data_IF_557058460383
#
_entry.id   IF_557058460383
#
_cell.length_a   1.000
_cell.length_b   1.000
_cell.length_c   1.000
_cell.angle_alpha   90.00
_cell.angle_beta   90.00
_cell.angle_gamma   90.00
#
_symmetry.space_group_name_H-M   'P 1'
#
loop_
_entity.id
_entity.type
_entity.pdbx_description
1 polymer ?
#
# COMPACT_ATOMS: atom_id res chain seq x y z
N UNK A 1 -1.61 10.12 -50.08
CA UNK A 1 -3.23 11.03 -49.88
C UNK A 1 -3.77 10.39 -48.56
N UNK A 2 -3.16 9.87 -47.70
CA UNK A 2 -3.61 10.54 -46.41
C UNK A 2 -5.10 10.73 -45.77
N UNK A 3 -5.23 10.35 -45.19
CA UNK A 3 -5.86 10.72 -43.66
C UNK A 3 -6.62 9.58 -42.75
N UNK A 4 -6.13 9.70 -41.41
CA UNK A 4 -5.32 9.90 -40.59
C UNK A 4 -5.05 9.05 -39.61
N UNK A 5 -4.02 8.25 -38.73
CA UNK A 5 -3.81 7.40 -37.57
C UNK A 5 -3.70 8.51 -36.41
N UNK A 6 -4.93 9.37 -36.06
CA UNK A 6 -5.24 10.31 -35.27
C UNK A 6 -6.51 10.00 -34.82
N UNK A 7 -7.16 9.17 -33.85
CA UNK A 7 -6.88 9.78 -32.43
C UNK A 7 -7.02 8.54 -31.58
N UNK A 8 -6.20 7.98 -31.54
CA UNK A 8 -5.71 7.34 -29.85
C UNK A 8 -5.94 8.01 -28.97
N UNK A 9 -6.76 8.56 -28.46
CA UNK A 9 -6.99 9.34 -27.27
C UNK A 9 -6.19 8.66 -25.81
N UNK A 10 -5.36 8.86 -25.91
CA UNK A 10 -4.33 8.19 -24.75
C UNK A 10 -4.80 9.34 -23.12
N UNK A 11 -6.24 9.01 -23.06
CA UNK A 11 -7.25 8.86 -21.49
C UNK A 11 -6.65 7.57 -21.25
N UNK A 12 -5.65 7.92 -19.93
CA UNK A 12 -5.18 7.35 -18.79
C UNK A 12 -6.58 7.30 -18.26
N UNK A 13 -6.81 5.95 -18.36
CA UNK A 13 -8.49 5.39 -17.54
C UNK A 13 -8.19 6.10 -16.26
N UNK A 14 -9.57 6.55 -15.42
CA UNK A 14 -9.60 6.84 -14.18
C UNK A 14 -9.07 5.68 -13.02
N UNK A 15 -9.32 4.68 -13.82
CA UNK A 15 -8.38 3.29 -13.01
C UNK A 15 -6.82 3.37 -12.95
N UNK A 16 -6.31 3.51 -13.59
CA UNK A 16 -5.00 3.97 -13.84
C UNK A 16 -4.80 5.14 -13.07
N UNK A 17 -4.85 6.01 -13.38
CA UNK A 17 -4.71 7.21 -12.17
C UNK A 17 -5.05 7.41 -10.81
N UNK A 18 -6.21 6.23 -10.54
CA UNK A 18 -6.82 6.06 -9.42
C UNK A 18 -5.57 5.07 -8.61
N UNK A 19 -5.16 3.78 -9.14
CA UNK A 19 -4.29 2.82 -8.71
C UNK A 19 -2.85 3.50 -8.90
N UNK A 20 -1.72 4.86 -9.62
CA UNK A 20 -0.95 5.49 -9.73
C UNK A 20 -1.08 6.18 -8.18
N UNK A 21 -2.08 7.23 -8.21
CA UNK A 21 -2.36 7.79 -7.03
C UNK A 21 -2.55 6.84 -5.67
N UNK A 22 -2.99 5.87 -5.28
CA UNK A 22 -2.30 4.74 -4.84
C UNK A 22 -1.37 4.31 -4.50
N UNK A 23 -0.50 4.06 -4.73
CA UNK A 23 0.73 3.10 -5.18
C UNK A 23 1.99 5.02 -4.51
N UNK A 24 1.60 6.24 -5.31
CA UNK A 24 2.37 6.86 -4.74
C UNK A 24 1.93 7.68 -3.37
N UNK A 25 1.01 7.70 -2.40
CA UNK A 25 0.41 7.44 -1.15
C UNK A 25 1.23 6.51 -0.68
N UNK A 26 1.80 5.48 -1.18
CA UNK A 26 2.65 4.36 -0.11
C UNK A 26 3.74 5.26 -0.30
N UNK A 27 3.87 5.40 -1.70
CA UNK A 27 5.99 6.28 -1.43
C UNK A 27 5.94 7.31 -0.92
N UNK A 28 5.07 8.32 -0.81
CA UNK A 28 5.25 9.53 -0.23
C UNK A 28 5.45 9.39 1.65
N UNK A 29 4.46 8.33 2.21
CA UNK A 29 4.95 7.66 3.18
C UNK A 29 6.12 6.65 3.80
N UNK A 30 6.75 6.48 2.47
CA UNK A 30 7.78 5.59 3.33
C UNK A 30 8.83 6.28 4.33
N UNK A 31 8.92 5.25 5.58
CA UNK A 31 9.46 5.44 6.97
C UNK A 31 8.45 5.65 8.32
N UNK A 32 6.79 5.71 7.73
CA UNK A 32 5.76 5.50 8.71
C UNK A 32 5.28 3.93 9.16
N UNK A 33 4.53 4.41 10.28
CA UNK A 33 3.97 2.76 10.26
C UNK A 33 2.47 2.98 9.77
N UNK A 34 2.05 1.36 9.62
CA UNK A 34 0.87 1.65 8.48
C UNK A 34 -0.04 0.59 9.50
N UNK A 35 -1.41 0.45 9.59
CA UNK A 35 -2.52 -0.43 9.48
C UNK A 35 -2.73 -0.90 8.42
N UNK A 36 -3.05 -2.34 7.66
CA UNK A 36 -3.23 -2.74 6.96
C UNK A 36 -4.19 -4.11 6.98
N UNK A 37 -5.52 -4.18 5.92
CA UNK A 37 -6.70 -5.36 6.58
C UNK A 37 -6.35 -5.98 4.52
N UNK A 38 -6.26 -7.08 4.56
CA UNK A 38 -6.66 -7.79 3.48
C UNK A 38 -7.35 -8.65 3.25
N UNK A 39 -8.06 -9.08 2.03
CA UNK A 39 -9.37 -9.80 2.39
C UNK A 39 -9.23 -11.11 2.49
N UNK A 40 -7.74 -11.53 1.98
CA UNK A 40 -8.34 -13.27 1.64
C UNK A 40 -7.74 -13.72 3.73
N UNK A 41 -8.29 -13.90 4.21
CA UNK A 41 -8.47 -14.99 5.41
C UNK A 41 -8.00 -13.40 6.43
N UNK A 42 -8.69 -12.51 7.39
CA UNK A 42 -8.23 -11.27 7.39
C UNK A 42 -7.37 -10.64 7.92
N UNK A 43 -5.84 -10.72 7.26
CA UNK A 43 -4.80 -10.70 7.56
C UNK A 43 -4.35 -9.20 8.11
N UNK A 44 -4.19 -8.75 9.21
CA UNK A 44 -4.13 -7.96 9.76
C UNK A 44 -2.60 -7.61 9.76
N UNK A 45 -2.03 -6.33 9.39
CA UNK A 45 -0.71 -5.82 9.74
C UNK A 45 -0.24 -4.51 9.90
N UNK A 46 0.36 -4.43 11.03
CA UNK A 46 1.16 -3.24 11.03
C UNK A 46 2.53 -3.33 11.68
N UNK A 47 2.92 -2.55 10.91
CA UNK A 47 4.66 -2.10 10.56
C UNK A 47 4.66 -1.14 9.93
N UNK A 48 6.19 -1.20 9.41
CA UNK A 48 6.53 0.42 9.30
C UNK A 48 6.90 0.11 7.77
N UNK A 49 6.65 0.73 6.72
CA UNK A 49 6.67 1.07 5.11
C UNK A 49 8.42 1.11 5.00
N UNK A 50 9.34 0.18 4.56
CA UNK A 50 10.35 0.15 3.87
C UNK A 50 10.96 0.91 2.59
N UNK A 51 9.51 0.26 1.71
CA UNK A 51 9.86 0.47 0.33
C UNK A 51 8.78 0.55 -0.52
N UNK A 52 8.64 0.95 -1.47
CA UNK A 52 7.65 0.54 -2.35
C UNK A 52 8.09 0.45 -4.21
N UNK A 53 7.77 -0.70 -4.41
CA UNK A 53 8.55 -1.21 -6.12
C UNK A 53 7.06 -1.41 -6.65
N UNK A 54 7.42 -0.74 -7.97
CA UNK A 54 6.29 -1.25 -8.36
C UNK A 54 4.93 -0.93 -8.28
N UNK A 55 4.55 -1.72 -7.50
CA UNK A 55 2.98 -1.92 -7.16
C UNK A 55 2.84 -2.59 -6.24
N UNK A 56 4.13 -3.29 -5.08
CA UNK A 56 4.86 -3.24 -4.16
C UNK A 56 5.17 -2.65 -2.84
N UNK A 57 4.45 -2.73 -2.03
CA UNK A 57 4.36 -2.00 -0.29
C UNK A 57 5.93 -3.27 0.29
N UNK A 58 7.17 -2.56 0.55
CA UNK A 58 7.89 -4.03 1.24
C UNK A 58 7.89 -3.18 2.81
N UNK A 59 7.08 -4.26 3.40
CA UNK A 59 6.65 -4.00 5.31
C UNK A 59 7.68 -4.70 5.78
N UNK A 60 8.30 -4.13 7.21
CA UNK A 60 8.81 -4.10 8.18
C UNK A 60 7.78 -4.96 9.03
N UNK A 61 6.93 -5.96 9.21
CA UNK A 61 5.96 -6.41 9.77
C UNK A 61 5.93 -6.37 11.91
N UNK A 62 5.53 -5.49 12.57
CA UNK A 62 5.75 -5.29 13.76
C UNK A 62 4.52 -6.59 14.49
N UNK A 63 3.83 -6.15 14.08
CA UNK A 63 2.51 -7.08 14.50
C UNK A 63 1.62 -7.67 13.34
N UNK A 64 1.16 -9.11 13.80
CA UNK A 64 -0.05 -9.09 12.94
C UNK A 64 -1.17 -10.78 14.02
N UNK A 65 -2.19 -10.91 13.10
CA UNK A 65 -2.74 -12.24 13.98
C UNK A 65 -2.36 -13.37 14.53
N UNK A 66 -1.12 -13.85 13.42
CA UNK A 66 -0.39 -14.89 13.65
C UNK A 66 0.90 -14.63 13.52
N UNK A 67 1.88 -14.78 14.74
CA UNK A 67 3.02 -14.36 15.32
C UNK A 67 4.13 -15.30 13.61
N UNK A 68 3.97 -16.07 12.93
CA UNK A 68 5.04 -16.32 12.12
C UNK A 68 4.33 -15.46 11.21
N UNK A 69 3.72 -14.48 11.01
CA UNK A 69 3.88 -13.23 9.95
C UNK A 69 4.76 -12.52 10.43
N UNK A 70 5.03 -12.04 12.10
CA UNK A 70 5.87 -10.63 12.38
C UNK A 70 7.32 -11.67 12.52
N UNK A 71 8.14 -9.85 12.68
CA UNK A 71 9.67 -9.70 12.33
C UNK A 71 9.93 -10.68 11.47
N UNK A 72 9.09 -10.51 9.71
CA UNK A 72 9.87 -10.84 8.34
C UNK A 72 9.39 -9.85 7.76
N UNK A 73 9.83 -9.79 6.65
CA UNK A 73 9.50 -8.66 5.63
C UNK A 73 8.73 -9.10 4.68
N UNK A 74 7.79 -8.29 4.33
CA UNK A 74 6.54 -9.02 3.14
C UNK A 74 6.48 -8.16 2.15
N UNK A 75 6.40 -8.39 1.22
CA UNK A 75 6.09 -7.94 -0.08
C UNK A 75 4.76 -7.95 -0.22
N UNK A 76 3.94 -7.19 -0.23
CA UNK A 76 2.22 -7.04 -0.61
C UNK A 76 1.70 -6.24 -1.97
N UNK A 77 1.26 -6.57 -2.74
CA UNK A 77 0.70 -5.80 -3.57
C UNK A 77 -0.77 -4.88 -3.11
N UNK A 78 -0.13 -3.49 -3.37
CA UNK A 78 -1.10 -2.67 -2.90
C UNK A 78 -2.67 -2.43 -3.22
N UNK A 79 -2.85 -3.51 -4.02
CA UNK A 79 -4.33 -3.50 -4.71
C UNK A 79 -5.31 -4.71 -4.11
N UNK A 80 -4.06 -5.31 -2.83
CA UNK A 80 -4.78 -6.40 -2.12
C UNK A 80 -5.05 -6.05 -1.26
N UNK A 81 -4.96 -4.55 -0.62
CA UNK A 81 -5.12 -4.38 0.40
C UNK A 81 -6.80 -3.07 0.38
N UNK A 82 -7.24 -4.01 1.18
CA UNK A 82 -8.76 -3.56 1.19
C UNK A 82 -8.96 -2.26 2.33
N UNK A 83 -8.50 -2.16 3.19
CA UNK A 83 -8.45 -1.07 4.77
C UNK A 83 -6.99 -0.90 4.99
N UNK A 84 -6.25 0.31 4.93
CA UNK A 84 -5.44 0.81 5.70
C UNK A 84 -5.32 2.14 6.29
N UNK A 85 -4.66 2.20 7.49
CA UNK A 85 -4.19 3.44 8.07
C UNK A 85 -3.06 3.76 7.79
N UNK A 86 -2.11 4.80 7.28
CA UNK A 86 -0.65 5.57 7.45
C UNK A 86 -0.72 6.46 8.68
N UNK A 87 -0.03 6.10 9.33
CA UNK A 87 -0.01 6.93 11.05
C UNK A 87 0.60 8.30 10.27
N UNK A 88 0.27 9.45 10.57
CA UNK A 88 0.46 10.58 10.12
C UNK A 88 1.36 11.37 11.41
N UNK A 89 2.08 12.69 11.56
CA UNK A 89 2.71 13.42 12.35
C UNK A 89 1.87 13.40 13.36
N UNK A 90 0.55 13.90 13.19
CA UNK A 90 -0.78 14.72 13.61
C UNK A 90 -2.18 13.61 13.28
N UNK A 91 -3.05 13.49 14.53
CA UNK A 91 -4.03 12.31 15.18
C UNK A 91 -3.75 11.52 15.34
N UNK A 92 -4.76 10.21 15.95
CA UNK A 92 -4.56 8.93 16.35
C UNK A 92 -3.19 7.96 15.91
N UNK A 93 -2.89 7.45 16.93
CA UNK A 93 -1.48 7.01 16.57
C UNK A 93 -2.01 5.37 16.44
N UNK A 94 -1.30 4.25 15.60
CA UNK A 94 -1.43 3.06 15.59
C UNK A 94 -0.82 2.89 17.12
N UNK A 95 -1.16 1.49 18.29
CA UNK A 95 -0.94 1.50 19.59
C UNK A 95 0.07 0.60 19.32
N UNK A 96 1.38 0.73 19.71
CA UNK A 96 2.66 -0.33 20.24
C UNK A 96 1.69 -1.39 21.40
N UNK A 97 1.44 -2.59 20.48
CA UNK A 97 1.08 -3.82 21.17
C UNK A 97 2.42 -4.34 21.76
N UNK A 98 2.72 -4.43 23.27
CA UNK A 98 3.72 -4.78 23.59
C UNK A 98 3.04 -6.10 24.45
N UNK A 99 3.22 -7.18 24.88
CA UNK A 99 3.38 -8.04 25.60
C UNK A 99 3.12 -7.64 27.50
#
# INVERSE_FOLDING_TARGET
MAISDQERDSFQSINDIHDEGLVDLFRVNKGRRVFMLMPNYPFIFIGKILDVIDDMVLLDVETSQFPALEKVKWHIHIHNIEVFYIEKSTGPRIPRLKD
#
